data_IF_552148154713
#
_entry.id   IF_552148154713
#
_cell.length_a   1.000
_cell.length_b   1.000
_cell.length_c   1.000
_cell.angle_alpha   90.00
_cell.angle_beta   90.00
_cell.angle_gamma   90.00
#
_symmetry.space_group_name_H-M   'P 1'
#
loop_
_entity.id
_entity.type
_entity.pdbx_description
1 polymer ?
#
# COMPACT_ATOMS: atom_id res chain seq x y z
N UNK A 1 -12.38 -0.05 19.12
CA UNK A 1 -10.72 -0.28 18.66
C UNK A 1 -10.86 -0.12 17.27
N UNK A 2 -11.54 -0.85 16.04
CA UNK A 2 -11.29 -0.56 14.91
C UNK A 2 -11.74 0.59 14.15
N UNK A 3 -12.37 1.56 14.67
CA UNK A 3 -13.10 2.99 13.94
C UNK A 3 -11.41 3.56 14.49
N UNK A 4 -11.16 3.84 15.58
CA UNK A 4 -10.18 4.31 15.78
C UNK A 4 -8.56 4.28 14.80
N UNK A 5 -8.21 2.95 14.59
CA UNK A 5 -6.64 3.01 13.47
C UNK A 5 -7.09 3.73 12.20
N UNK A 6 -8.24 2.96 11.72
CA UNK A 6 -8.23 3.74 10.32
C UNK A 6 -8.32 5.80 10.69
N UNK A 7 -8.54 6.01 12.04
CA UNK A 7 -8.47 7.60 11.88
C UNK A 7 -7.02 8.09 12.05
N UNK A 8 -6.45 7.42 12.75
CA UNK A 8 -4.99 6.89 12.89
C UNK A 8 -3.87 7.07 11.90
N UNK A 9 -4.59 6.44 10.61
CA UNK A 9 -4.30 6.09 9.41
C UNK A 9 -4.14 7.19 8.51
N UNK A 10 -5.47 8.09 8.54
CA UNK A 10 -5.72 8.76 7.53
C UNK A 10 -5.51 10.12 7.94
N UNK A 11 -5.56 10.80 9.41
CA UNK A 11 -5.38 11.55 9.44
C UNK A 11 -3.89 12.51 9.59
N UNK A 12 -2.76 11.69 10.30
CA UNK A 12 -0.97 11.84 9.58
C UNK A 12 -1.05 12.07 7.69
N UNK A 13 -1.91 11.71 6.80
CA UNK A 13 -1.45 11.63 5.72
C UNK A 13 -2.24 12.64 5.24
N UNK A 14 -3.30 13.55 5.54
CA UNK A 14 -4.12 14.44 5.54
C UNK A 14 -3.24 15.51 5.87
N UNK A 15 -2.79 15.56 7.11
CA UNK A 15 -1.77 16.59 7.84
C UNK A 15 -0.24 16.59 7.09
N UNK A 16 0.10 15.64 6.62
CA UNK A 16 1.46 15.67 5.94
C UNK A 16 1.54 16.29 4.45
N UNK A 17 -0.15 16.19 3.88
CA UNK A 17 -0.48 16.80 2.27
C UNK A 17 -0.42 18.31 2.89
N UNK A 18 -1.55 18.56 3.84
CA UNK A 18 -1.37 19.57 4.13
C UNK A 18 0.19 20.77 4.50
N UNK A 19 0.73 20.53 5.22
CA UNK A 19 2.12 20.72 5.38
C UNK A 19 2.96 20.89 3.34
N UNK A 20 2.80 19.72 2.81
CA UNK A 20 3.40 19.25 1.59
C UNK A 20 3.07 20.83 0.75
N UNK A 21 1.09 20.96 0.51
CA UNK A 21 0.85 22.10 -0.08
C UNK A 21 1.48 23.25 0.46
N UNK A 22 1.77 24.16 2.22
CA UNK A 22 2.12 25.16 3.00
C UNK A 22 3.57 25.22 2.32
N UNK A 23 4.38 24.18 2.20
CA UNK A 23 6.08 23.93 1.81
C UNK A 23 6.12 24.20 0.79
N UNK A 24 5.30 23.97 -0.29
CA UNK A 24 5.91 23.55 -1.44
C UNK A 24 6.88 22.74 -1.81
N UNK A 25 7.26 21.69 -0.78
CA UNK A 25 7.97 20.40 -1.09
C UNK A 25 7.13 19.07 -1.65
N UNK A 26 7.87 19.25 -3.11
CA UNK A 26 6.82 17.90 -3.60
C UNK A 26 7.30 16.45 -3.30
N UNK A 27 9.00 16.74 -3.34
CA UNK A 27 9.62 15.27 -3.28
C UNK A 27 11.13 15.81 -2.05
N UNK A 28 10.94 14.47 -1.45
CA UNK A 28 12.61 14.18 -0.63
C UNK A 28 13.31 13.69 -0.50
N UNK A 29 14.37 13.40 -0.56
CA UNK A 29 15.58 12.97 -0.70
C UNK A 29 15.77 11.55 -0.05
N UNK A 30 14.95 11.77 0.55
CA UNK A 30 14.58 9.96 1.23
C UNK A 30 13.39 9.65 0.96
N UNK A 31 13.42 8.32 -0.06
CA UNK A 31 12.62 7.51 -0.86
C UNK A 31 11.14 7.21 0.12
N UNK A 32 11.61 7.02 1.76
CA UNK A 32 10.54 6.76 2.67
C UNK A 32 9.65 7.14 2.84
N UNK A 33 10.15 9.02 3.14
CA UNK A 33 9.13 10.12 3.43
C UNK A 33 8.40 10.21 1.99
N UNK A 34 8.64 10.24 1.11
CA UNK A 34 8.17 10.61 -0.13
C UNK A 34 6.40 9.49 -0.15
N UNK A 35 6.42 8.15 0.88
CA UNK A 35 5.35 7.26 0.70
C UNK A 35 4.31 8.22 1.30
N UNK A 36 4.31 8.97 2.13
CA UNK A 36 3.17 9.98 3.04
C UNK A 36 3.01 11.28 1.95
N UNK A 37 3.88 11.58 0.99
CA UNK A 37 3.54 12.91 -0.14
C UNK A 37 2.04 12.60 -0.58
N UNK A 38 1.67 13.25 -1.26
CA UNK A 38 1.11 13.35 -2.39
C UNK A 38 1.07 14.35 -3.27
N UNK A 39 1.11 14.29 -4.67
CA UNK A 39 0.88 15.07 -5.75
C UNK A 39 -0.47 15.95 -6.25
N UNK A 40 -1.60 15.17 -5.76
CA UNK A 40 -2.88 16.02 -5.74
C UNK A 40 -3.72 15.32 -4.60
N UNK A 41 -5.16 16.24 -4.80
CA UNK A 41 -5.95 16.01 -3.92
C UNK A 41 -6.81 14.66 -3.98
N UNK A 42 -6.84 14.54 -5.13
CA UNK A 42 -7.91 13.25 -6.01
C UNK A 42 -6.89 12.27 -5.49
N UNK A 43 -5.25 12.26 -5.93
CA UNK A 43 -4.44 10.77 -5.32
C UNK A 43 -4.73 10.23 -3.70
N UNK A 44 -4.82 11.06 -3.25
CA UNK A 44 -4.87 11.58 -1.64
C UNK A 44 -6.02 10.75 -1.06
N UNK A 45 -7.30 11.57 -1.97
CA UNK A 45 -8.41 11.11 -1.28
C UNK A 45 -8.30 9.44 -1.52
N UNK A 46 -8.14 9.16 -2.96
CA UNK A 46 -7.98 7.43 -3.49
C UNK A 46 -7.62 7.06 -2.45
N UNK A 47 -6.18 7.24 -2.40
CA UNK A 47 -5.50 6.21 -1.30
C UNK A 47 -6.20 6.28 0.29
N UNK A 48 -6.47 7.55 0.85
CA UNK A 48 -7.01 7.40 2.27
C UNK A 48 -9.18 6.43 1.84
N UNK A 49 -9.62 6.67 0.63
CA UNK A 49 -10.30 5.35 0.57
C UNK A 49 -10.04 4.12 0.42
N UNK A 50 -9.10 3.77 -0.62
CA UNK A 50 -8.59 2.70 -0.70
C UNK A 50 -8.10 1.74 0.60
N UNK A 51 -7.28 2.95 1.69
CA UNK A 51 -6.78 2.04 2.85
C UNK A 51 -8.20 1.57 3.62
N UNK A 52 -9.00 2.87 3.88
CA UNK A 52 -10.21 2.42 4.39
C UNK A 52 -10.71 1.23 4.23
N UNK A 53 -10.94 1.02 2.89
CA UNK A 53 -11.82 -0.09 2.17
C UNK A 53 -11.09 -1.19 2.95
N UNK A 54 -10.23 -1.32 2.59
CA UNK A 54 -9.25 -2.77 2.90
C UNK A 54 -8.91 -2.90 4.09
N UNK A 55 -8.62 -2.02 4.90
CA UNK A 55 -8.75 -2.64 6.57
C UNK A 55 -9.95 -2.68 7.17
N UNK A 56 -11.25 -2.67 6.47
CA UNK A 56 -12.10 -3.86 6.79
C UNK A 56 -12.14 -5.35 6.85
N UNK A 57 -11.34 -5.91 5.87
CA UNK A 57 -11.43 -7.28 5.62
C UNK A 57 -10.06 -8.01 5.80
N UNK A 58 -9.75 -8.18 6.54
CA UNK A 58 -8.58 -8.56 7.11
C UNK A 58 -8.31 -10.02 7.49
N UNK A 59 -7.23 -10.61 7.24
CA UNK A 59 -6.48 -11.79 7.20
C UNK A 59 -5.59 -11.52 8.87
N UNK A 60 -5.35 -10.54 8.86
CA UNK A 60 -4.46 -10.31 10.29
C UNK A 60 -4.54 -8.69 11.23
N UNK A 61 -3.87 -8.83 11.67
CA UNK A 61 -4.34 -7.19 12.44
C UNK A 61 -4.23 -6.48 11.56
N UNK A 62 -4.68 -4.94 11.66
CA UNK A 62 -4.22 -3.88 10.95
C UNK A 62 -3.03 -3.17 10.90
N UNK A 63 -2.77 -3.21 12.27
CA UNK A 63 -1.25 -2.77 12.63
C UNK A 63 -0.30 -3.65 12.03
N UNK A 64 -0.42 -4.85 11.66
CA UNK A 64 0.73 -5.70 11.02
C UNK A 64 0.71 -5.65 9.75
N UNK A 65 -0.72 -5.44 8.97
CA UNK A 65 -0.74 -5.20 7.41
C UNK A 65 -0.27 -4.06 7.43
N UNK A 66 -0.44 -2.76 7.81
CA UNK A 66 0.20 -1.65 7.43
C UNK A 66 1.71 -1.66 7.67
N UNK A 67 2.26 -2.12 8.78
CA UNK A 67 3.36 -2.54 9.05
C UNK A 67 4.77 -3.17 8.00
N UNK A 68 3.78 -4.15 7.38
CA UNK A 68 4.52 -5.20 5.86
C UNK A 68 4.12 -4.31 4.96
N UNK A 69 3.39 -3.71 5.09
CA UNK A 69 2.78 -2.57 3.84
C UNK A 69 3.68 -1.19 3.60
N UNK A 70 4.28 -0.97 4.72
CA UNK A 70 5.27 0.25 5.18
C UNK A 70 6.52 0.07 4.89
N UNK A 71 7.19 -1.33 5.22
CA UNK A 71 8.24 -2.29 4.86
C UNK A 71 8.22 -2.27 2.92
N UNK A 72 7.25 -3.36 2.64
CA UNK A 72 7.14 -3.34 1.20
C UNK A 72 7.14 -1.83 0.12
N UNK A 73 6.37 -1.14 0.66
CA UNK A 73 6.42 0.13 0.18
C UNK A 73 7.76 1.30 -0.33
N UNK A 74 8.63 0.68 0.86
CA UNK A 74 9.83 1.32 0.95
C UNK A 74 10.49 0.56 -0.07
N UNK A 75 10.82 -0.47 0.41
CA UNK A 75 11.41 -1.35 -0.87
C UNK A 75 10.96 -1.16 -2.53
N UNK A 76 9.88 -0.96 -2.85
CA UNK A 76 9.29 -0.63 -3.90
C UNK A 76 9.94 0.35 -4.24
N UNK A 77 9.84 1.85 -3.04
CA UNK A 77 10.40 3.37 -3.76
C UNK A 77 12.14 3.03 -4.21
N UNK A 78 12.86 2.43 -3.26
CA UNK A 78 14.08 2.86 -3.60
C UNK A 78 14.90 1.36 -4.77
N UNK A 79 13.82 0.69 -5.40
CA UNK A 79 13.81 -0.01 -6.51
C UNK A 79 13.48 0.86 -7.64
N UNK A 80 12.74 2.07 -7.24
CA UNK A 80 12.30 3.05 -8.50
C UNK A 80 12.68 3.88 -8.93
N UNK A 81 13.05 3.52 -10.09
CA UNK A 81 13.70 4.21 -10.61
C UNK A 81 13.91 6.15 -11.07
N UNK A 82 12.66 6.34 -10.82
CA UNK A 82 11.91 7.78 -10.58
C UNK A 82 11.79 7.73 -9.31
N UNK A 83 11.77 9.10 -8.44
CA UNK A 83 10.65 9.56 -7.69
C UNK A 83 9.26 9.27 -7.88
N UNK A 84 8.87 8.81 -6.81
CA UNK A 84 7.59 8.55 -6.57
C UNK A 84 6.73 9.16 -5.21
N UNK A 85 5.26 9.52 -5.42
CA UNK A 85 4.70 9.77 -4.02
C UNK A 85 3.65 9.27 -3.88
N UNK A 86 3.04 9.05 -2.70
CA UNK A 86 1.88 8.37 -2.30
C UNK A 86 1.95 7.17 -1.80
N UNK A 87 1.11 6.63 -0.69
CA UNK A 87 0.56 5.33 -0.41
C UNK A 87 0.55 4.35 -0.79
N UNK A 88 -0.21 4.01 -2.06
CA UNK A 88 -0.06 3.32 -3.02
C UNK A 88 0.60 2.30 -3.10
N UNK A 89 2.36 2.15 -2.75
CA UNK A 89 2.90 1.01 -2.71
C UNK A 89 2.29 0.50 -1.32
N UNK A 90 2.17 0.72 -0.53
CA UNK A 90 0.98 0.44 1.16
C UNK A 90 -0.54 -0.43 0.71
N UNK A 91 -0.88 0.11 0.20
CA UNK A 91 -2.37 -0.14 -0.55
C UNK A 91 -1.91 -1.55 -1.29
N UNK A 92 -0.88 -1.44 -2.30
CA UNK A 92 -0.25 -2.83 -3.36
C UNK A 92 -0.20 -3.75 -2.63
N UNK A 93 0.70 -3.66 -1.20
CA UNK A 93 1.57 -4.43 -0.84
C UNK A 93 -0.14 -4.91 0.45
N UNK A 94 -1.10 -4.18 1.51
CA UNK A 94 -2.10 -5.18 1.43
C UNK A 94 -2.96 -5.41 0.49
N UNK A 95 -2.97 -5.13 -0.77
CA UNK A 95 -3.79 -5.82 -1.94
C UNK A 95 -3.40 -7.35 -2.32
N UNK A 96 -2.24 -7.45 -2.22
CA UNK A 96 -1.25 -8.83 -2.33
C UNK A 96 -1.83 -9.50 -0.77
N UNK A 97 -1.68 -9.49 0.05
CA UNK A 97 -1.97 -9.86 1.28
C UNK A 97 -3.23 -10.44 1.14
N UNK A 98 -4.37 -9.96 1.06
CA UNK A 98 -5.70 -9.87 0.59
C UNK A 98 -6.19 -10.86 -0.59
N UNK A 99 -5.58 -10.65 -1.55
CA UNK A 99 -5.23 -11.92 -2.67
C UNK A 99 -4.61 -13.33 -2.20
N UNK A 100 -3.83 -13.15 -1.43
CA UNK A 100 -2.97 -14.40 -1.01
C UNK A 100 -3.79 -15.18 0.27
N UNK A 101 -4.72 -14.07 0.95
CA UNK A 101 -5.91 -15.08 2.23
C UNK A 101 -7.24 -15.10 0.89
N UNK A 102 -7.63 -14.75 0.10
CA UNK A 102 -8.61 -14.80 -0.43
C UNK A 102 -8.59 -15.20 -1.99
N UNK A 103 -7.85 -15.81 -2.38
CA UNK A 103 -7.65 -16.45 -3.99
C UNK A 103 -8.75 -16.79 -4.73
N UNK A 104 -9.47 -15.86 -5.48
CA UNK A 104 -10.84 -16.04 -6.02
C UNK A 104 -10.52 -15.82 -7.43
N UNK A 105 -10.91 -16.39 -8.71
CA UNK A 105 -10.69 -15.89 -10.07
C UNK A 105 -11.33 -14.32 -9.86
N UNK A 106 -12.08 -13.91 -9.89
CA UNK A 106 -12.37 -12.50 -9.27
C UNK A 106 -11.78 -11.19 -9.06
N UNK A 107 -11.28 -11.87 -7.48
CA UNK A 107 -9.90 -11.06 -7.39
C UNK A 107 -8.66 -10.71 -7.88
N UNK A 108 -7.83 -11.90 -8.88
CA UNK A 108 -7.01 -12.08 -9.59
C UNK A 108 -7.25 -11.16 -10.38
N UNK A 109 -8.55 -10.68 -11.07
CA UNK A 109 -9.15 -10.23 -12.49
C UNK A 109 -8.71 -8.52 -12.01
N UNK A 110 -9.44 -8.63 -11.18
CA UNK A 110 -9.78 -6.77 -10.31
C UNK A 110 -8.40 -6.76 -10.15
N UNK A 111 -7.46 -7.58 -9.50
CA UNK A 111 -5.80 -6.54 -8.73
C UNK A 111 -5.33 -6.58 -10.15
N UNK A 112 -5.47 -7.76 -11.33
CA UNK A 112 -4.79 -7.54 -12.59
C UNK A 112 -5.05 -6.04 -13.29
N UNK A 113 -6.35 -6.00 -13.52
CA UNK A 113 -6.99 -4.55 -14.70
C UNK A 113 -6.24 -3.24 -13.17
N UNK A 114 -6.70 -3.19 -11.95
CA UNK A 114 -6.13 -2.31 -11.18
C UNK A 114 -4.49 -1.97 -11.30
N UNK A 115 -3.86 -2.98 -11.02
CA UNK A 115 -2.31 -2.80 -11.92
C UNK A 115 -1.95 -2.26 -12.99
N UNK A 116 -2.54 -2.83 -14.04
CA UNK A 116 -2.33 -2.56 -15.25
C UNK A 116 -3.15 -0.97 -15.45
N UNK A 117 -3.87 -0.69 -14.92
CA UNK A 117 -4.52 0.94 -15.59
C UNK A 117 -3.49 1.56 -14.40
N UNK A 118 -3.08 1.53 -12.96
CA UNK A 118 -1.72 2.21 -12.63
C UNK A 118 -0.83 2.55 -12.99
N UNK A 119 -0.53 1.44 -13.41
CA UNK A 119 0.89 1.60 -14.58
C UNK A 119 0.76 1.92 -15.59
N UNK A 120 -0.15 1.74 -16.32
CA UNK A 120 -0.43 2.63 -17.80
C UNK A 120 -0.72 4.28 -17.69
N UNK A 121 -1.12 4.52 -16.62
CA UNK A 121 -1.11 6.05 -16.00
C UNK A 121 0.11 6.71 -15.94
N UNK A 122 0.86 5.75 -15.24
CA UNK A 122 2.28 6.08 -14.51
C UNK A 122 3.19 4.79 -15.20
N UNK A 123 3.78 5.04 -16.07
CA UNK A 123 4.39 3.45 -16.53
C UNK A 123 6.06 3.72 -14.99
N UNK A 124 6.63 4.68 -14.79
CA UNK A 124 7.56 5.02 -14.24
C UNK A 124 7.57 4.07 -12.62
N UNK A 125 6.28 3.76 -12.48
CA UNK A 125 5.89 3.37 -11.05
C UNK A 125 5.42 2.28 -11.29
N UNK A 126 5.71 1.56 -12.05
CA UNK A 126 5.65 -0.19 -11.58
C UNK A 126 6.27 -0.79 -10.71
N UNK A 127 8.03 -0.45 -10.19
CA UNK A 127 8.26 -0.85 -8.92
C UNK A 127 7.32 -0.33 -7.36
N UNK A 128 6.74 0.74 -7.53
CA UNK A 128 6.19 1.07 -6.58
C UNK A 128 4.83 0.12 -6.17
N UNK A 129 4.42 -0.23 -7.54
CA UNK A 129 2.98 -1.29 -7.29
C UNK A 129 3.59 -2.72 -7.72
N UNK A 130 3.79 -3.62 -8.46
CA UNK A 130 4.09 -4.45 -8.31
C UNK A 130 4.75 -4.94 -7.16
N UNK A 131 6.39 -4.40 -6.96
CA UNK A 131 6.98 -5.00 -5.94
C UNK A 131 6.27 -5.28 -4.44
N UNK A 132 5.60 -3.97 -3.89
CA UNK A 132 4.64 -4.77 -2.82
C UNK A 132 3.75 -5.36 -2.98
N UNK A 133 3.02 -5.17 -3.85
CA UNK A 133 1.69 -6.48 -4.61
C UNK A 133 2.28 -7.81 -4.08
N UNK A 134 3.31 -8.28 -4.75
CA UNK A 134 4.57 -9.71 -4.90
C UNK A 134 4.80 -9.90 -4.00
N UNK A 135 5.33 -9.24 -2.85
CA UNK A 135 6.05 -9.06 -1.36
C UNK A 135 4.54 -9.25 -0.39
N UNK A 136 4.05 -8.83 -0.18
CA UNK A 136 2.38 -8.86 0.07
C UNK A 136 2.23 -10.19 -0.14
N UNK A 137 1.93 -10.80 -1.17
CA UNK A 137 1.79 -12.06 -1.80
C UNK A 137 2.29 -12.62 -1.05
N UNK A 138 3.80 -12.88 -1.37
CA UNK A 138 4.40 -14.13 -0.76
C UNK A 138 4.32 -13.46 1.02
N UNK A 139 4.10 -12.99 1.74
CA UNK A 139 4.45 -13.01 2.68
C UNK A 139 3.27 -13.54 3.62
N UNK A 140 2.08 -13.37 2.91
CA UNK A 140 0.63 -13.95 3.31
C UNK A 140 0.89 -15.46 2.76
N UNK A 141 1.48 -15.69 2.39
CA UNK A 141 2.27 -17.32 2.15
C UNK A 141 2.70 -17.72 2.81
N UNK A 142 3.80 -17.74 3.37
CA UNK A 142 5.10 -18.06 4.20
C UNK A 142 4.38 -18.15 5.56
N UNK A 143 3.56 -16.56 5.84
CA UNK A 143 3.08 -16.75 7.75
C UNK A 143 1.83 -18.24 7.49
N UNK A 144 1.45 -18.13 6.48
CA UNK A 144 0.17 -19.38 6.56
C UNK A 144 1.13 -20.39 6.52
N UNK A 145 1.82 -21.13 5.51
CA UNK A 145 2.49 -21.95 5.70
C UNK A 145 3.03 -22.31 7.45
N UNK A 146 3.77 -21.60 7.61
CA UNK A 146 4.38 -21.30 9.08
C UNK A 146 3.04 -21.79 10.13
N UNK A 147 2.18 -21.28 10.01
CA UNK A 147 1.18 -21.17 10.55
C UNK A 147 0.15 -22.81 10.64
N UNK A 148 0.54 -23.39 9.64
CA UNK A 148 -0.19 -24.51 9.45
C UNK A 148 0.88 -25.35 9.83
N UNK A 149 1.98 -25.42 9.97
CA UNK A 149 3.39 -26.30 9.97
C UNK A 149 3.04 -26.74 11.73
N UNK A 150 2.89 -25.58 12.67
CA UNK A 150 3.11 -26.54 14.04
C UNK A 150 1.59 -26.27 14.76
N UNK A 151 0.72 -27.01 13.84
CA UNK A 151 -0.29 -27.49 14.15
C UNK A 151 -0.58 -28.99 14.24
N UNK A 152 0.79 -29.85 14.21
CA UNK A 152 0.93 -31.24 14.37
C UNK A 152 0.74 -31.71 15.74
#
# INVERSE_FOLDING_TARGET
MQRHIRKIVIFPLVFIYSLEIASGVKYTSVPFFNIFMHGNVFHLFLCCYCLWAMLVNRPMSNAHMLLVGLVSATVGMYLSPTPFQGTSGIIFTITGLLLSAYPTRGNYIRVAVATAICTAVQPSSWCVHIVPLVLGFVYYRILKSLRNGYTV
#
